data_IF_583648068818
#
_entry.id   IF_583648068818
#
_cell.length_a   1.000
_cell.length_b   1.000
_cell.length_c   1.000
_cell.angle_alpha   90.00
_cell.angle_beta   90.00
_cell.angle_gamma   90.00
#
_symmetry.space_group_name_H-M   'P 1'
#
loop_
_entity.id
_entity.type
_entity.pdbx_description
1 polymer ?
#
# COMPACT_ATOMS: atom_id res chain seq x y z
N UNK A 1 -5.07 14.17 -3.15
CA UNK A 1 -3.95 13.51 -2.07
C UNK A 1 -5.50 12.33 -1.99
N UNK A 2 -5.07 11.16 -1.56
CA UNK A 2 -6.63 10.00 -0.88
C UNK A 2 -6.59 10.14 0.43
N UNK A 3 -7.76 10.78 1.29
CA UNK A 3 -7.67 11.19 2.34
C UNK A 3 -7.53 9.68 3.09
N UNK A 4 -8.20 8.58 2.65
CA UNK A 4 -8.23 7.31 3.45
C UNK A 4 -7.08 6.41 3.60
N UNK A 5 -5.92 7.25 3.53
CA UNK A 5 -4.43 6.76 3.72
C UNK A 5 -3.23 7.68 4.33
N UNK A 6 -4.01 8.90 4.45
CA UNK A 6 -3.13 9.74 5.60
C UNK A 6 -2.95 8.96 7.05
N UNK A 7 -3.27 8.20 7.46
CA UNK A 7 -3.18 7.50 8.57
C UNK A 7 -1.52 7.13 8.11
N UNK A 8 -1.60 6.57 7.36
CA UNK A 8 0.32 6.75 7.06
C UNK A 8 1.40 7.28 7.54
N UNK A 9 0.91 8.41 7.72
CA UNK A 9 1.57 9.67 8.49
C UNK A 9 2.24 9.22 9.94
N UNK A 10 1.12 8.64 10.69
CA UNK A 10 1.04 8.43 11.90
C UNK A 10 1.88 7.09 11.91
N UNK A 11 2.72 5.96 11.07
CA UNK A 11 2.83 4.60 10.85
C UNK A 11 4.70 4.94 10.71
N UNK A 12 5.26 5.13 12.09
CA UNK A 12 6.89 5.00 12.21
C UNK A 12 7.71 4.65 11.22
N UNK A 13 7.18 3.21 10.54
CA UNK A 13 8.02 2.29 9.86
C UNK A 13 7.82 2.72 8.67
N UNK A 14 6.32 3.39 8.05
CA UNK A 14 6.61 3.96 6.68
C UNK A 14 7.40 5.73 6.84
N UNK A 15 8.53 5.25 5.70
CA UNK A 15 9.30 6.37 5.43
C UNK A 15 8.46 7.20 4.13
N UNK A 16 7.47 6.53 3.54
CA UNK A 16 7.02 7.47 1.97
C UNK A 16 6.04 6.80 1.85
N UNK A 17 4.90 7.22 0.82
CA UNK A 17 4.12 6.68 -0.08
C UNK A 17 3.09 7.29 -1.06
N UNK A 18 3.07 7.07 -2.26
CA UNK A 18 2.49 7.85 -3.22
C UNK A 18 1.71 7.13 -3.85
N UNK A 19 0.87 7.68 -4.48
CA UNK A 19 -0.16 7.76 -5.72
C UNK A 19 0.07 7.20 -6.90
N UNK A 20 -0.30 6.33 -7.36
CA UNK A 20 -0.27 6.28 -8.46
C UNK A 20 -1.29 5.39 -9.88
N UNK A 21 -2.37 6.51 -10.25
CA UNK A 21 -3.13 6.09 -11.07
C UNK A 21 -4.57 5.40 -9.76
N UNK A 22 -4.28 3.75 -9.97
CA UNK A 22 -5.03 3.23 -9.20
C UNK A 22 -4.27 2.55 -7.93
N UNK A 23 -2.97 2.75 -8.01
CA UNK A 23 -1.77 1.85 -7.05
C UNK A 23 -1.75 2.87 -6.45
N UNK A 24 -1.37 2.42 -5.11
CA UNK A 24 -0.87 2.58 -3.86
C UNK A 24 0.14 2.48 -3.39
N UNK A 25 1.53 3.12 -3.78
CA UNK A 25 3.11 2.30 -2.92
C UNK A 25 2.92 3.19 -1.87
N UNK A 26 3.44 2.04 -0.92
CA UNK A 26 4.15 2.45 0.61
C UNK A 26 5.77 1.64 0.49
N UNK A 27 6.63 2.68 1.06
CA UNK A 27 7.85 2.60 1.19
C UNK A 27 7.86 2.27 2.86
N UNK A 28 8.64 1.00 3.50
CA UNK A 28 8.77 0.64 4.30
C UNK A 28 10.12 0.36 4.70
N UNK A 29 10.76 1.16 6.27
CA UNK A 29 11.49 0.90 6.89
C UNK A 29 12.28 -0.15 7.44
N UNK A 30 11.13 -1.01 7.35
CA UNK A 30 11.46 -2.19 8.15
C UNK A 30 9.93 -3.23 8.07
N UNK A 31 9.85 -4.15 7.97
CA UNK A 31 8.80 -4.76 8.40
C UNK A 31 7.99 -4.30 9.94
N UNK A 32 6.98 -3.68 10.35
CA UNK A 32 6.24 -4.03 11.09
C UNK A 32 5.32 -4.97 11.94
N UNK A 33 5.31 -4.95 12.94
CA UNK A 33 4.38 -6.92 13.60
C UNK A 33 3.04 -6.39 13.02
N UNK A 34 2.49 -5.19 12.40
CA UNK A 34 1.22 -5.28 11.64
C UNK A 34 1.28 -4.69 10.22
N UNK A 35 2.14 -5.34 10.23
CA UNK A 35 2.65 -5.14 8.55
C UNK A 35 1.21 -5.24 7.19
N UNK A 36 0.75 -6.79 7.63
CA UNK A 36 0.16 -6.85 6.76
C UNK A 36 -1.25 -6.44 6.88
N UNK A 37 -1.72 -6.06 8.49
CA UNK A 37 -2.30 -4.79 8.51
C UNK A 37 -2.96 -3.87 8.18
N UNK A 38 -1.50 -2.90 8.47
CA UNK A 38 -1.35 -1.54 7.45
C UNK A 38 -2.06 -2.04 6.00
N UNK A 39 -1.19 -2.89 5.42
CA UNK A 39 -1.58 -2.94 3.85
C UNK A 39 -3.09 -3.42 3.55
N UNK A 40 -3.55 -4.08 3.81
CA UNK A 40 -4.91 -4.16 3.95
C UNK A 40 -6.27 -2.50 4.59
N UNK A 41 -5.62 -2.63 5.58
CA UNK A 41 -6.50 -1.47 5.74
C UNK A 41 -6.48 -0.28 4.95
N UNK A 42 -5.07 0.49 4.13
CA UNK A 42 -4.61 1.18 3.01
C UNK A 42 -5.62 0.76 1.79
N UNK A 43 -5.30 -0.61 1.41
CA UNK A 43 -5.94 -1.13 0.47
C UNK A 43 -7.49 -0.52 0.77
N UNK A 44 -8.45 -1.13 1.52
CA UNK A 44 -9.45 -1.23 1.69
C UNK A 44 -9.99 0.20 2.21
N UNK A 45 -9.41 1.16 2.68
CA UNK A 45 -9.60 2.51 3.02
C UNK A 45 -9.55 3.20 1.54
N UNK A 46 -8.66 3.45 0.84
CA UNK A 46 -8.27 3.80 -0.53
C UNK A 46 -9.57 3.39 -1.47
N UNK A 47 -9.72 2.24 -1.26
CA UNK A 47 -10.86 1.73 -2.61
C UNK A 47 -12.27 2.22 -1.85
N UNK A 48 -12.31 2.38 -0.85
CA UNK A 48 -13.89 2.91 0.16
C UNK A 48 -13.55 4.67 -0.32
N UNK A 49 -12.43 5.50 -0.53
CA UNK A 49 -12.52 7.05 -0.28
C UNK A 49 -12.32 6.89 -1.76
N UNK A 50 -12.46 6.33 -2.77
CA UNK A 50 -12.15 6.53 -4.40
C UNK A 50 -12.87 6.16 -5.22
N UNK A 51 -14.29 4.68 -4.53
CA UNK A 51 -15.20 4.28 -5.28
C UNK A 51 -14.60 3.25 -5.97
N UNK A 52 -13.33 3.21 -5.92
CA UNK A 52 -12.41 2.28 -7.26
C UNK A 52 -11.53 0.95 -6.94
N UNK A 53 -11.25 0.15 -7.58
CA UNK A 53 -10.16 -0.80 -7.26
C UNK A 53 -9.12 0.18 -6.62
N UNK A 54 -8.44 -0.52 -5.76
CA UNK A 54 -6.78 0.13 -5.58
C UNK A 54 -6.08 -1.43 -5.07
N UNK A 55 -4.87 -1.14 -5.86
CA UNK A 55 -3.74 -1.65 -5.79
C UNK A 55 -2.17 -1.06 -4.80
N UNK A 56 -2.56 -2.11 -3.19
CA UNK A 56 -1.11 -1.39 -2.62
C UNK A 56 -0.11 -2.26 -3.11
N UNK A 57 0.76 -1.97 -2.90
CA UNK A 57 2.32 -1.99 -3.48
C UNK A 57 3.11 -1.76 -2.41
N UNK A 58 3.59 -2.57 -1.39
CA UNK A 58 4.67 -2.51 -0.31
C UNK A 58 6.13 -3.15 -0.83
N UNK A 59 7.02 -2.05 -0.62
CA UNK A 59 8.55 -1.85 -1.44
C UNK A 59 9.32 -1.26 0.18
N UNK A 60 10.66 -1.63 -0.21
CA UNK A 60 11.72 -1.23 0.83
C UNK A 60 11.83 0.45 0.43
N UNK A 61 11.87 0.97 1.98
CA UNK A 61 11.81 2.51 2.03
C UNK A 61 13.02 3.27 0.61
N UNK A 62 13.84 2.37 0.62
CA UNK A 62 15.43 3.39 -0.86
C UNK A 62 14.84 3.04 -1.79
N UNK A 63 13.80 2.43 -2.35
CA UNK A 63 13.36 2.35 -3.54
C UNK A 63 12.24 3.13 -3.69
N UNK A 64 12.98 4.63 -3.57
CA UNK A 64 11.57 5.90 -3.80
C UNK A 64 11.39 5.86 -5.91
N UNK A 65 12.16 5.63 -5.97
CA UNK A 65 11.86 5.00 -7.86
C UNK A 65 10.91 4.11 -8.37
N UNK A 66 10.79 3.34 -7.46
CA UNK A 66 9.68 2.11 -7.85
C UNK A 66 9.06 2.46 -8.53
N UNK A 67 8.29 1.68 -9.96
CA UNK A 67 7.72 1.91 -11.26
C UNK A 67 6.40 0.60 -10.98
N UNK A 68 4.95 0.93 -10.84
CA UNK A 68 4.06 -0.33 -11.23
C UNK A 68 4.13 -0.93 -12.74
N UNK A 69 4.82 -2.00 -13.04
CA UNK A 69 4.93 -2.78 -14.38
C UNK A 69 6.16 -2.41 -14.31
N UNK A 70 7.11 -2.09 -13.38
CA UNK A 70 8.45 -1.80 -14.08
C UNK A 70 9.57 -3.20 -14.05
N UNK A 71 9.25 -4.11 -13.17
CA UNK A 71 9.46 -5.56 -13.05
C UNK A 71 10.72 -5.06 -11.65
N UNK A 72 10.80 -4.23 -11.09
CA UNK A 72 11.42 -4.04 -9.52
C UNK A 72 10.86 -4.95 -8.57
N UNK A 73 11.69 -5.82 -7.84
CA UNK A 73 11.18 -6.54 -6.80
C UNK A 73 10.04 -5.43 -5.48
N UNK A 74 9.17 -6.00 -4.80
CA UNK A 74 8.36 -5.47 -4.17
C UNK A 74 8.28 -6.48 -3.00
N UNK A 75 7.89 -6.20 -2.05
CA UNK A 75 7.88 -7.33 -0.89
C UNK A 75 6.52 -7.99 -0.92
N UNK A 76 5.51 -7.27 -0.87
CA UNK A 76 3.77 -7.92 -1.21
C UNK A 76 2.99 -6.83 -2.02
N UNK A 77 1.86 -7.34 -2.56
CA UNK A 77 1.00 -6.38 -2.43
C UNK A 77 -0.65 -6.74 -2.30
N UNK A 78 -1.46 -5.83 -1.99
CA UNK A 78 -2.94 -6.40 -1.81
C UNK A 78 -4.15 -5.53 -2.61
N UNK A 79 -4.72 -6.02 -3.07
CA UNK A 79 -5.68 -5.86 -3.95
C UNK A 79 -7.47 -5.79 -3.39
N UNK A 80 -7.86 -4.51 -3.18
CA UNK A 80 -9.24 -4.11 -2.67
C UNK A 80 -9.94 -3.72 -3.93
N UNK A 81 -11.34 -3.44 -3.67
CA UNK A 81 -12.38 -3.47 -4.38
C UNK A 81 -13.70 -3.28 -3.39
N UNK A 82 -14.38 -2.44 -3.58
CA UNK A 82 -15.90 -1.99 -2.73
C UNK A 82 -15.41 -1.99 -1.30
N UNK A 83 -14.17 -1.50 -0.62
CA UNK A 83 -14.01 -1.79 0.86
C UNK A 83 -13.52 -2.67 0.99
N UNK A 84 -13.35 -4.15 0.29
CA UNK A 84 -13.17 -5.74 0.34
C UNK A 84 -11.75 -6.18 -0.07
N UNK A 85 -10.94 -6.70 0.70
CA UNK A 85 -9.96 -7.20 -0.18
C UNK A 85 -10.01 -8.66 -0.78
N UNK A 86 -9.13 -8.61 -2.07
CA UNK A 86 -9.52 -9.27 -3.36
C UNK A 86 -8.69 -10.72 -3.16
N UNK A 87 -7.06 -9.88 -2.90
CA UNK A 87 -6.32 -10.55 -3.41
C UNK A 87 -5.14 -9.84 -2.30
N UNK A 88 -4.04 -11.23 -1.27
CA UNK A 88 -3.14 -10.62 -0.57
C UNK A 88 -1.79 -11.43 -0.47
N UNK A 89 -1.20 -10.37 -0.59
CA UNK A 89 0.25 -11.61 -0.87
C UNK A 89 1.61 -11.26 0.28
N UNK A 90 0.69 -10.22 1.10
CA UNK A 90 1.82 -10.06 2.20
C UNK A 90 2.30 -11.44 3.26
N UNK A 91 3.36 -11.51 3.12
CA UNK A 91 3.80 -12.93 4.75
C UNK A 91 2.74 -12.82 6.11
N UNK A 92 2.34 -13.69 6.41
CA UNK A 92 2.03 -13.69 7.76
C UNK A 92 2.37 -14.38 8.91
#
# INVERSE_FOLDING_TARGET
MIEGVKFLDDVPEVEWYRVEGKSLIIGWKGIPKLFTRFNRRAATRATISTGRGVRVWAVRHNQKNWKVGGGDPHICFVIAKNGRVKTDTCPH
#
